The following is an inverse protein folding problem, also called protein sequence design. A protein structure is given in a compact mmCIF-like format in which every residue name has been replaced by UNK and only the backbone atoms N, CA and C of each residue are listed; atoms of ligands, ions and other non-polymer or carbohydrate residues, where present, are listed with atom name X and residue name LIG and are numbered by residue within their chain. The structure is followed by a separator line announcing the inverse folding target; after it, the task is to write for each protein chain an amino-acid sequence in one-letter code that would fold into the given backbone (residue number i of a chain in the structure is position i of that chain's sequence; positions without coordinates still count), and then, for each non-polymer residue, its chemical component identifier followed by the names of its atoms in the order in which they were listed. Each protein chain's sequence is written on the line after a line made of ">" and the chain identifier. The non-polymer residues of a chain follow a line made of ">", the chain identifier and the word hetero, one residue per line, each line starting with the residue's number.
data_IF_217120870484
#
_entry.id   IF_217120870484
#
_cell.length_a   1.000
_cell.length_b   1.000
_cell.length_c   1.000
_cell.angle_alpha   90.00
_cell.angle_beta   90.00
_cell.angle_gamma   90.00
#
_symmetry.space_group_name_H-M   'P 1'
#
loop_
_entity.id
_entity.type
_entity.pdbx_description
1 polymer ?
#
# COMPACT_ATOMS: atom_id res chain seq x y z
N UNK A 1 5.36 13.18 -25.46
CA UNK A 1 5.73 13.31 -23.83
C UNK A 1 4.49 12.74 -23.11
N UNK A 2 4.53 12.06 -22.52
CA UNK A 2 5.61 11.11 -21.63
C UNK A 2 4.78 9.48 -21.45
N UNK A 3 5.43 8.50 -21.30
CA UNK A 3 5.17 7.46 -21.45
C UNK A 3 4.54 7.25 -19.77
N UNK A 4 3.06 6.96 -19.57
CA UNK A 4 2.61 6.81 -17.88
C UNK A 4 3.32 5.57 -17.80
N UNK A 5 4.28 5.14 -17.06
CA UNK A 5 5.14 4.13 -16.29
C UNK A 5 3.94 3.34 -15.93
N UNK A 6 3.20 2.49 -16.33
CA UNK A 6 2.55 1.51 -16.21
C UNK A 6 2.92 0.46 -15.05
N UNK A 7 2.73 1.38 -13.75
CA UNK A 7 2.38 -0.02 -12.70
C UNK A 7 1.45 -0.67 -12.77
N UNK A 8 1.74 -2.20 -13.33
CA UNK A 8 1.16 -3.13 -13.06
C UNK A 8 0.25 -3.16 -12.25
N UNK A 9 -1.66 -2.75 -12.26
CA UNK A 9 -2.21 -2.97 -11.44
C UNK A 9 -1.70 -4.62 -10.62
N UNK A 10 -1.38 -4.93 -9.20
CA UNK A 10 -1.13 -6.16 -8.84
C UNK A 10 -2.72 -5.86 -8.01
N UNK A 11 -2.95 -7.32 -8.48
CA UNK A 11 -4.08 -7.65 -7.52
C UNK A 11 -3.84 -8.65 -6.06
N UNK A 12 -2.69 -8.96 -6.00
CA UNK A 12 -2.53 -8.78 -4.56
C UNK A 12 -1.78 -7.76 -3.47
N UNK A 13 -1.79 -6.85 -4.05
CA UNK A 13 -1.67 -4.96 -3.54
C UNK A 13 -2.06 -5.74 -2.09
N UNK A 14 -3.60 -5.19 -2.00
CA UNK A 14 -4.32 -5.19 -0.66
C UNK A 14 -3.61 -6.06 0.33
N UNK A 15 -3.87 -7.49 0.13
CA UNK A 15 -3.14 -8.69 0.85
C UNK A 15 -2.01 -8.21 1.34
N UNK A 16 -0.64 -7.99 0.02
CA UNK A 16 0.27 -7.16 0.44
C UNK A 16 0.68 -6.47 1.89
N UNK A 17 -0.23 -4.82 1.73
CA UNK A 17 -0.57 -4.14 2.51
C UNK A 17 -1.21 -4.78 4.24
N UNK A 18 -2.30 -5.44 4.11
CA UNK A 18 -3.14 -5.69 5.20
C UNK A 18 -1.59 -6.53 5.65
N UNK A 19 -0.91 -7.88 5.28
CA UNK A 19 -0.14 -8.58 5.84
C UNK A 19 1.10 -7.70 6.18
N UNK A 20 1.70 -6.89 5.33
CA UNK A 20 2.98 -5.89 5.94
C UNK A 20 2.46 -5.14 7.40
N UNK A 21 1.09 -4.59 7.14
CA UNK A 21 0.65 -3.91 8.45
C UNK A 21 0.22 -5.18 9.28
N UNK A 22 0.16 -6.18 9.04
CA UNK A 22 -0.11 -6.89 10.58
C UNK A 22 1.50 -7.72 11.20
N UNK A 23 2.36 -8.17 10.08
CA UNK A 23 3.65 -8.45 10.54
C UNK A 23 4.25 -7.09 12.05
N UNK A 24 3.71 -5.65 11.75
CA UNK A 24 4.12 -4.46 12.55
C UNK A 24 3.30 -4.23 13.38
N UNK A 25 1.75 -4.44 13.14
CA UNK A 25 0.80 -3.87 13.77
C UNK A 25 -0.05 -5.17 14.56
N UNK A 26 -0.67 -5.12 16.01
CA UNK A 26 -2.07 -5.61 15.74
C UNK A 26 -2.78 -5.12 15.15
N UNK A 27 -4.10 -5.87 15.23
CA UNK A 27 -4.95 -6.00 14.44
C UNK A 27 -6.06 -4.59 14.24
N UNK A 28 -6.17 -3.98 15.76
CA UNK A 28 -6.90 -2.83 15.83
C UNK A 28 -6.24 -1.59 14.94
N UNK A 29 -5.14 -1.17 15.22
CA UNK A 29 -4.02 -0.44 14.76
C UNK A 29 -4.05 -0.67 12.89
N UNK A 30 -4.02 -1.81 12.51
CA UNK A 30 -4.40 -2.04 10.79
C UNK A 30 -5.53 -1.92 10.30
N UNK A 31 -6.60 -2.12 11.15
CA UNK A 31 -8.08 -1.60 10.71
C UNK A 31 -8.13 -0.32 9.95
N UNK A 32 -7.14 0.22 11.41
CA UNK A 32 -7.88 1.76 11.27
C UNK A 32 -6.65 2.31 9.99
N UNK A 33 -5.68 1.76 10.06
CA UNK A 33 -4.81 2.62 8.49
C UNK A 33 -5.33 1.80 7.40
N UNK A 34 -5.80 0.91 7.01
CA UNK A 34 -6.45 0.23 6.09
C UNK A 34 -7.77 1.22 5.80
N UNK A 35 -8.51 1.89 6.35
CA UNK A 35 -9.32 2.24 6.85
C UNK A 35 -9.08 4.03 6.48
N UNK A 36 -8.21 4.32 6.83
CA UNK A 36 -7.51 5.76 6.42
C UNK A 36 -6.67 5.88 5.30
N UNK A 37 -6.02 4.89 4.50
CA UNK A 37 -5.94 4.87 3.26
C UNK A 37 -7.21 4.68 2.38
N UNK A 38 -8.20 3.92 2.60
CA UNK A 38 -9.02 3.78 1.79
C UNK A 38 -10.02 5.35 1.58
N UNK A 39 -10.42 5.78 2.74
CA UNK A 39 -11.13 6.88 3.15
C UNK A 39 -10.38 8.31 2.51
N UNK A 40 -9.20 8.63 3.31
CA UNK A 40 -8.69 9.49 3.48
C UNK A 40 -7.60 9.94 2.23
N UNK A 41 -6.61 8.73 1.40
CA UNK A 41 -6.23 8.98 0.66
C UNK A 41 -6.55 8.55 -0.76
N UNK A 42 -7.97 7.56 -0.80
CA UNK A 42 -8.77 7.18 -1.97
C UNK A 42 -7.88 5.95 -2.48
N UNK A 43 -7.40 4.73 -2.03
CA UNK A 43 -6.66 4.29 -2.33
C UNK A 43 -8.17 3.05 -2.39
N UNK A 44 -7.89 2.57 -3.74
CA UNK A 44 -8.89 1.63 -3.94
C UNK A 44 -7.94 0.24 -4.82
N UNK A 45 -8.68 -0.94 -3.89
CA UNK A 45 -7.62 -2.06 -3.82
C UNK A 45 -7.99 -3.14 -4.81
N UNK A 46 -9.10 -2.70 -5.15
CA UNK A 46 -10.20 -3.54 -6.40
C UNK A 46 -10.82 -2.93 -7.32
N UNK A 47 -10.90 -3.52 -8.22
CA UNK A 47 -11.68 -3.43 -10.03
C UNK A 47 -10.99 -2.55 -10.78
N UNK A 48 -11.30 -1.48 -11.86
CA UNK A 48 -11.03 -0.78 -12.74
C UNK A 48 -10.52 0.17 -12.01
N UNK A 49 -10.45 1.07 -10.67
CA UNK A 49 -10.23 1.71 -10.68
C UNK A 49 -8.94 1.66 -9.59
N UNK A 50 -8.55 0.25 -9.05
CA UNK A 50 -6.86 -0.08 -8.60
C UNK A 50 -6.14 0.51 -8.63
N UNK A 51 -5.38 1.45 -7.16
CA UNK A 51 -4.41 2.40 -6.72
C UNK A 51 -3.02 1.38 -7.20
N UNK A 52 -1.76 1.99 -7.49
CA UNK A 52 -0.88 1.72 -8.33
C UNK A 52 -0.13 1.23 -6.41
N UNK A 53 1.36 0.63 -6.59
CA UNK A 53 1.67 0.34 -5.66
C UNK A 53 2.26 2.13 -4.85
N UNK A 54 2.84 2.53 -6.16
CA UNK A 54 3.38 3.98 -5.70
C UNK A 54 2.51 4.82 -5.40
N UNK A 55 1.03 4.83 -5.46
CA UNK A 55 -0.19 5.38 -4.75
C UNK A 55 -0.32 5.35 -3.61
N UNK A 56 -0.29 3.51 -3.08
CA UNK A 56 -0.27 3.46 -1.60
C UNK A 56 1.02 3.63 -0.79
N UNK A 57 2.42 3.56 -1.66
CA UNK A 57 3.43 4.29 -0.84
C UNK A 57 3.36 5.74 -0.60
N UNK A 58 2.78 6.45 -1.00
CA UNK A 58 2.46 8.06 -1.01
C UNK A 58 1.55 7.78 0.42
N UNK A 59 0.68 7.30 -0.12
CA UNK A 59 -0.47 7.34 1.42
C UNK A 59 -0.14 6.83 2.38
N UNK A 60 0.50 5.92 2.56
CA UNK A 60 1.68 5.11 3.82
C UNK A 60 2.40 6.43 4.20
N UNK A 61 3.49 6.69 3.51
CA UNK A 61 4.67 8.25 3.72
C UNK A 61 3.17 9.24 5.02
N UNK A 62 1.83 9.41 4.07
CA UNK A 62 1.68 10.55 4.34
C UNK A 62 0.36 10.52 6.15
N UNK A 63 0.29 8.71 6.00
CA UNK A 63 -0.34 8.75 7.61
C UNK A 63 0.68 8.44 8.23
N UNK A 64 2.24 8.13 8.10
CA UNK A 64 3.08 7.43 8.82
C UNK A 64 4.16 7.88 8.78
N UNK A 65 4.15 9.32 8.56
CA UNK A 65 5.76 10.06 8.07
C UNK A 65 6.60 8.83 7.84
N UNK A 66 7.64 9.00 8.73
CA UNK A 66 9.04 8.60 8.90
C UNK A 66 8.76 6.96 9.35
N UNK A 67 7.63 6.61 9.64
CA UNK A 67 7.45 4.85 10.19
C UNK A 67 7.09 4.17 8.97
N UNK A 68 6.88 4.63 7.53
CA UNK A 68 6.41 4.57 6.82
C UNK A 68 6.84 3.48 5.85
N UNK A 69 8.24 3.93 5.90
CA UNK A 69 9.64 3.15 5.12
C UNK A 69 9.53 1.60 5.12
N UNK A 70 9.13 1.31 6.48
CA UNK A 70 9.39 0.01 6.87
C UNK A 70 8.00 -0.72 6.33
N UNK A 71 7.46 -0.24 6.46
CA UNK A 71 6.06 -0.94 6.03
C UNK A 71 5.84 -0.74 4.61
N UNK A 72 6.12 0.29 3.69
CA UNK A 72 6.86 0.15 2.61
C UNK A 72 7.88 -1.18 2.17
N UNK A 73 8.92 -0.99 2.65
CA UNK A 73 9.70 -2.36 2.64
C UNK A 73 9.13 -3.78 2.71
N UNK A 74 8.07 -3.65 3.32
CA UNK A 74 7.30 -5.08 3.78
C UNK A 74 6.71 -5.44 2.43
N UNK A 75 5.87 -4.20 2.24
CA UNK A 75 4.70 -4.33 1.26
C UNK A 75 5.44 -4.97 0.04
N UNK A 76 6.55 -4.44 -0.55
CA UNK A 76 7.49 -4.39 -2.03
C UNK A 76 7.60 -5.99 -1.41
N UNK A 77 8.16 -6.59 -0.47
CA UNK A 77 8.96 -7.73 -0.54
C UNK A 77 7.85 -8.78 -0.58
N UNK A 78 6.33 -8.53 0.12
CA UNK A 78 5.25 -9.49 0.08
C UNK A 78 4.73 -9.45 -1.72
N UNK A 79 5.27 -8.28 -2.22
CA UNK A 79 4.74 -8.52 -3.44
C UNK A 79 5.98 -8.90 -4.60
N UNK A 80 7.16 -9.76 -4.17
CA UNK A 80 8.38 -10.28 -4.67
C UNK A 80 9.02 -8.95 -5.51
N UNK A 81 8.99 -8.13 -5.17
CA UNK A 81 9.55 -6.92 -5.87
C UNK A 81 11.14 -6.18 -4.98
N UNK A 82 11.29 -7.19 -3.98
CA UNK A 82 12.69 -6.92 -3.73
C UNK A 82 14.17 -7.62 -4.95
N UNK A 83 14.64 -6.47 -4.96
CA UNK A 83 16.02 -6.74 -5.79
C UNK A 83 16.86 -7.46 -4.70
#
# INVERSE_FOLDING_TARGET
>A
MSLASANPHNPDLRRAVEKALDNILGEDPKNVLMHRLVESHRISFEGNGQSSLMDVEKALEAVLGAGAEIIIELVRRELGQLW
#
